data_IF_068032981253
#
_entry.id   IF_068032981253
#
_cell.length_a   1.000
_cell.length_b   1.000
_cell.length_c   1.000
_cell.angle_alpha   90.00
_cell.angle_beta   90.00
_cell.angle_gamma   90.00
#
_symmetry.space_group_name_H-M   'P 1'
#
loop_
_entity.id
_entity.type
_entity.pdbx_description
1 polymer ?
#
# COMPACT_ATOMS: atom_id res chain seq x y z
N UNK A 1 -17.77 -19.01 -74.03
CA UNK A 1 -16.05 -18.98 -74.58
C UNK A 1 -16.52 -17.44 -74.68
N UNK A 2 -15.91 -16.85 -73.40
CA UNK A 2 -15.62 -15.54 -72.81
C UNK A 2 -14.00 -15.25 -72.14
N UNK A 3 -12.91 -15.12 -73.13
CA UNK A 3 -11.82 -14.66 -72.86
C UNK A 3 -11.63 -13.25 -71.65
N UNK A 4 -11.17 -13.34 -70.63
CA UNK A 4 -10.47 -12.13 -69.78
C UNK A 4 -9.02 -12.16 -70.04
N UNK A 5 -9.08 -10.52 -70.16
CA UNK A 5 -7.78 -10.03 -70.88
C UNK A 5 -6.71 -10.36 -69.47
N UNK A 6 -5.83 -10.76 -69.31
CA UNK A 6 -4.28 -10.12 -68.09
C UNK A 6 -3.92 -8.77 -68.10
N UNK A 7 -4.62 -8.17 -66.99
CA UNK A 7 -3.57 -6.81 -66.70
C UNK A 7 -2.42 -7.04 -66.11
N UNK A 8 -1.41 -6.60 -66.48
CA UNK A 8 -0.47 -6.47 -66.10
C UNK A 8 -0.06 -5.33 -64.78
N UNK A 9 -0.17 -5.93 -63.69
CA UNK A 9 0.38 -5.42 -62.24
C UNK A 9 1.36 -4.25 -62.18
N UNK A 10 1.72 -3.15 -62.71
CA UNK A 10 3.07 -2.35 -62.54
C UNK A 10 3.25 -1.84 -61.11
N UNK A 11 4.05 -2.59 -60.41
CA UNK A 11 4.37 -2.13 -58.95
C UNK A 11 5.59 -0.50 -58.95
N UNK A 12 4.95 0.15 -58.34
CA UNK A 12 5.48 1.53 -58.37
C UNK A 12 6.50 1.57 -57.32
N UNK A 13 7.78 2.11 -57.91
CA UNK A 13 8.83 2.56 -57.03
C UNK A 13 8.76 3.07 -55.87
N UNK A 14 8.31 2.65 -54.87
CA UNK A 14 7.83 3.22 -53.48
C UNK A 14 9.14 2.86 -52.55
N UNK A 15 10.39 1.52 -53.08
CA UNK A 15 10.96 0.81 -51.82
C UNK A 15 12.08 1.88 -51.80
N UNK A 16 12.19 2.63 -51.84
CA UNK A 16 13.14 3.84 -51.16
C UNK A 16 12.42 5.06 -50.03
N UNK A 17 11.00 5.20 -50.41
CA UNK A 17 10.35 6.32 -49.89
C UNK A 17 10.59 5.42 -48.25
N UNK A 18 10.74 4.31 -48.28
CA UNK A 18 10.04 3.16 -46.65
C UNK A 18 11.44 3.18 -46.15
N UNK A 19 12.48 3.64 -46.39
CA UNK A 19 13.91 3.14 -45.94
C UNK A 19 14.05 4.26 -45.47
N UNK A 20 13.72 5.66 -46.16
CA UNK A 20 14.15 7.24 -45.57
C UNK A 20 13.20 7.26 -44.24
N UNK A 21 11.83 6.54 -44.38
CA UNK A 21 11.31 6.87 -43.42
C UNK A 21 11.23 6.08 -42.23
N UNK A 22 12.25 4.76 -42.06
CA UNK A 22 12.76 4.28 -41.13
C UNK A 22 13.83 5.01 -40.65
N UNK A 23 14.48 4.93 -41.20
CA UNK A 23 16.05 5.85 -41.18
C UNK A 23 15.90 6.75 -40.03
N UNK A 24 14.68 8.19 -40.62
CA UNK A 24 14.64 9.30 -39.80
C UNK A 24 13.11 8.93 -38.39
N UNK A 25 13.45 7.74 -38.01
CA UNK A 25 12.31 7.03 -36.91
C UNK A 25 13.77 6.61 -35.89
N UNK A 26 15.16 6.73 -36.23
CA UNK A 26 16.20 6.10 -35.04
C UNK A 26 16.81 7.05 -34.58
N UNK A 27 16.31 8.54 -35.01
CA UNK A 27 16.85 9.87 -34.97
C UNK A 27 16.68 10.31 -33.83
N UNK A 28 16.87 10.07 -32.44
CA UNK A 28 16.15 11.09 -31.28
C UNK A 28 14.40 9.86 -30.72
N UNK A 29 15.10 8.90 -29.85
CA UNK A 29 14.57 8.78 -28.74
C UNK A 29 15.35 9.32 -27.82
N UNK A 30 14.79 10.31 -27.08
CA UNK A 30 15.50 10.50 -25.90
C UNK A 30 16.20 9.40 -25.01
N UNK A 31 17.12 9.56 -24.53
CA UNK A 31 17.34 8.52 -22.91
C UNK A 31 16.46 9.33 -21.99
N UNK A 32 15.57 8.47 -22.13
CA UNK A 32 14.25 8.44 -21.29
C UNK A 32 15.49 8.80 -19.90
N UNK A 33 15.93 10.34 -19.69
CA UNK A 33 16.29 10.79 -18.17
C UNK A 33 15.35 9.71 -17.38
N UNK A 34 15.79 8.89 -16.38
CA UNK A 34 15.59 8.79 -15.04
C UNK A 34 14.52 10.11 -14.41
N UNK A 35 13.10 10.26 -14.81
CA UNK A 35 12.95 11.36 -13.95
C UNK A 35 13.15 11.99 -13.00
N UNK A 36 14.08 12.83 -12.89
CA UNK A 36 14.60 13.23 -11.55
C UNK A 36 13.38 13.68 -10.36
N UNK A 37 13.44 13.12 -9.36
CA UNK A 37 12.92 13.65 -8.27
C UNK A 37 12.21 15.31 -8.34
N UNK A 38 11.52 15.78 -8.55
CA UNK A 38 11.49 17.55 -8.56
C UNK A 38 12.09 17.91 -7.13
N UNK A 39 12.41 18.84 -7.09
CA UNK A 39 13.23 19.57 -5.30
C UNK A 39 11.79 19.37 -4.26
N UNK A 40 12.25 19.27 -3.05
CA UNK A 40 11.57 19.01 -2.23
C UNK A 40 12.25 20.05 -0.23
N UNK A 41 11.42 20.77 -0.17
CA UNK A 41 11.58 21.27 0.50
C UNK A 41 11.00 20.57 2.09
N UNK A 42 11.75 20.44 3.17
CA UNK A 42 11.82 20.70 4.50
C UNK A 42 11.62 20.89 5.55
N UNK A 43 10.47 21.27 6.12
CA UNK A 43 10.54 22.26 7.05
C UNK A 43 9.76 22.05 8.78
N UNK A 44 10.20 22.00 9.27
CA UNK A 44 9.43 21.61 11.04
C UNK A 44 8.90 22.94 11.33
N UNK A 45 7.60 23.24 11.31
CA UNK A 45 6.80 24.45 11.96
C UNK A 45 6.59 24.34 13.29
N UNK A 46 6.59 25.90 14.19
CA UNK A 46 7.02 26.35 15.61
C UNK A 46 6.15 25.18 16.31
N UNK A 47 4.70 25.01 16.00
CA UNK A 47 4.57 23.37 16.37
C UNK A 47 4.80 21.85 16.02
N UNK A 48 5.70 22.10 15.74
CA UNK A 48 6.49 21.12 15.33
C UNK A 48 5.83 19.89 14.33
N UNK A 49 4.59 20.27 13.19
CA UNK A 49 4.41 20.02 12.28
C UNK A 49 5.79 19.67 11.19
N UNK A 50 5.67 18.62 10.66
CA UNK A 50 6.66 18.39 9.51
C UNK A 50 6.05 18.18 8.56
N UNK A 51 6.88 19.53 7.58
CA UNK A 51 6.05 19.87 6.18
C UNK A 51 6.56 19.81 5.18
N UNK A 52 6.48 19.10 4.33
CA UNK A 52 7.34 18.35 2.72
C UNK A 52 6.42 19.67 1.83
N UNK A 53 7.62 20.11 0.45
CA UNK A 53 6.69 20.91 -0.01
C UNK A 53 7.33 21.08 -1.44
N UNK A 54 6.66 20.43 -2.70
CA UNK A 54 7.70 20.58 -3.60
C UNK A 54 6.48 21.60 -5.30
N UNK A 55 7.09 22.51 -5.61
CA UNK A 55 6.32 22.62 -6.70
C UNK A 55 6.48 21.97 -8.12
N UNK A 56 4.84 21.99 -8.58
CA UNK A 56 4.66 21.09 -9.61
C UNK A 56 4.00 22.02 -10.36
N UNK A 57 4.15 22.82 -11.66
CA UNK A 57 3.20 23.54 -12.72
C UNK A 57 2.84 22.85 -13.66
N UNK A 58 2.66 22.04 -13.74
CA UNK A 58 2.61 21.10 -14.84
C UNK A 58 0.94 20.93 -15.22
N UNK A 59 0.23 20.84 -13.79
CA UNK A 59 -0.86 20.75 -14.07
C UNK A 59 -1.44 21.80 -12.92
N UNK A 60 -2.91 22.87 -13.22
CA UNK A 60 -3.33 23.14 -12.37
C UNK A 60 -4.12 22.88 -10.97
N UNK A 61 -3.18 21.83 -10.23
CA UNK A 61 -3.41 21.61 -9.21
C UNK A 61 -2.50 21.34 -8.01
N UNK A 62 -3.27 21.22 -6.95
CA UNK A 62 -2.61 21.31 -5.78
C UNK A 62 -3.02 20.24 -5.04
N UNK A 63 -2.02 19.38 -4.65
CA UNK A 63 -2.32 17.92 -3.31
C UNK A 63 -1.66 18.25 -1.90
N UNK A 64 -2.60 18.22 -1.26
CA UNK A 64 -2.01 17.90 -0.05
C UNK A 64 -2.26 16.69 0.96
N UNK A 65 -1.58 16.10 1.07
CA UNK A 65 -1.02 14.44 1.74
C UNK A 65 -0.83 14.74 3.40
N UNK A 66 -1.48 14.55 4.67
CA UNK A 66 -1.23 14.64 5.76
C UNK A 66 -1.39 13.52 6.15
N UNK A 67 -0.42 13.05 6.92
CA UNK A 67 -0.50 11.12 7.49
C UNK A 67 -0.47 11.93 9.31
N UNK A 68 -1.09 11.25 9.85
CA UNK A 68 -0.95 11.35 11.37
C UNK A 68 -0.85 9.91 12.11
N UNK A 69 0.24 9.58 12.97
CA UNK A 69 0.45 8.38 13.67
C UNK A 69 -0.65 7.77 14.68
N UNK A 70 -1.77 7.88 14.02
CA UNK A 70 -2.84 7.16 14.34
C UNK A 70 -3.99 5.94 14.16
N UNK A 71 -2.91 5.37 13.48
CA UNK A 71 -3.61 3.74 12.90
C UNK A 71 -4.04 2.77 13.94
N UNK A 72 -4.30 1.68 13.28
CA UNK A 72 -5.04 1.06 14.32
C UNK A 72 -4.48 0.06 15.42
N UNK A 73 -3.13 0.25 14.83
CA UNK A 73 -2.28 0.07 16.28
C UNK A 73 -2.58 0.43 17.01
N UNK A 74 -3.03 2.02 17.17
CA UNK A 74 -3.32 2.29 18.58
C UNK A 74 -5.14 2.17 19.46
N UNK A 75 -5.49 1.52 18.24
CA UNK A 75 -6.85 0.87 19.60
C UNK A 75 -6.69 0.17 20.41
N UNK A 76 -7.72 1.00 21.31
CA UNK A 76 -7.24 -0.02 22.62
C UNK A 76 -7.81 -1.30 22.30
N UNK A 77 -7.55 -1.95 23.00
CA UNK A 77 -8.11 -3.76 23.16
C UNK A 77 -9.52 -3.66 23.90
N UNK A 78 -10.71 -4.26 22.53
CA UNK A 78 -11.48 -4.29 22.47
C UNK A 78 -12.50 -3.14 22.00
N UNK A 79 -11.78 -2.15 21.36
CA UNK A 79 -12.14 -0.81 20.48
C UNK A 79 -11.65 -0.98 19.62
N UNK A 80 -11.13 -2.37 18.65
CA UNK A 80 -10.73 -2.32 17.32
C UNK A 80 -11.59 -1.86 16.59
N UNK A 81 -11.33 -1.04 15.51
CA UNK A 81 -12.06 -0.30 14.44
C UNK A 81 -11.72 1.41 14.96
N UNK A 82 -11.48 1.41 16.14
CA UNK A 82 -11.81 3.17 16.42
C UNK A 82 -11.08 4.28 16.07
N UNK A 83 -9.89 3.54 15.54
CA UNK A 83 -8.61 4.64 14.88
C UNK A 83 -9.52 4.68 12.76
N UNK A 84 -10.16 3.64 12.42
CA UNK A 84 -10.61 3.41 11.62
C UNK A 84 -12.29 4.52 11.35
N UNK A 85 -12.95 4.31 12.28
CA UNK A 85 -14.08 5.32 12.27
C UNK A 85 -13.58 6.74 12.77
N UNK A 86 -12.71 6.85 13.42
CA UNK A 86 -11.91 8.20 13.55
C UNK A 86 -11.85 8.73 12.33
N UNK A 87 -11.46 8.53 11.62
CA UNK A 87 -10.63 8.45 10.32
C UNK A 87 -11.60 9.07 9.50
N UNK A 88 -12.54 8.27 9.38
CA UNK A 88 -14.12 8.40 8.79
C UNK A 88 -14.90 9.46 9.31
N UNK A 89 -15.00 9.69 10.26
CA UNK A 89 -15.41 10.42 11.09
C UNK A 89 -15.11 11.91 11.37
N UNK A 90 -14.19 12.40 10.70
CA UNK A 90 -13.68 13.91 10.36
C UNK A 90 -13.96 14.70 9.15
N UNK A 91 -14.89 13.61 8.56
CA UNK A 91 -15.36 13.90 7.02
C UNK A 91 -16.89 14.20 7.26
N UNK A 92 -17.44 13.88 8.37
CA UNK A 92 -18.63 13.41 8.78
C UNK A 92 -19.99 14.63 9.16
N UNK A 93 -19.06 15.92 9.43
CA UNK A 93 -19.62 17.63 9.80
C UNK A 93 -18.12 18.00 10.94
N UNK A 94 -18.48 19.66 10.61
CA UNK A 94 -17.78 19.99 11.36
C UNK A 94 -18.20 21.57 12.16
N UNK A 95 -18.23 22.24 12.55
CA UNK A 95 -18.79 23.21 13.38
C UNK A 95 -19.66 24.64 12.71
N UNK A 96 -19.68 24.39 11.30
CA UNK A 96 -19.27 25.21 10.20
C UNK A 96 -19.92 24.73 9.17
N UNK A 97 -19.78 23.29 9.09
CA UNK A 97 -20.68 22.43 8.10
C UNK A 97 -21.71 21.24 7.81
N UNK A 98 -22.56 20.84 7.41
CA UNK A 98 -22.73 19.93 7.40
C UNK A 98 -22.03 18.21 6.46
N UNK A 99 -22.23 16.89 6.18
CA UNK A 99 -21.11 16.64 5.54
C UNK A 99 -21.98 16.90 4.23
N UNK A 100 -23.21 17.02 3.88
CA UNK A 100 -23.85 17.44 2.86
C UNK A 100 -23.58 18.59 2.14
N UNK A 101 -22.92 19.52 2.90
CA UNK A 101 -22.42 20.87 2.06
C UNK A 101 -21.19 20.65 2.48
N UNK A 102 -20.29 19.70 3.08
CA UNK A 102 -19.13 19.45 2.73
C UNK A 102 -18.48 18.95 1.12
N UNK A 103 -19.55 17.73 1.26
CA UNK A 103 -19.99 16.90 -0.28
C UNK A 103 -19.77 18.44 -1.56
N UNK A 104 -21.44 18.91 -1.18
CA UNK A 104 -21.57 20.11 -2.20
C UNK A 104 -20.54 21.02 -2.35
N UNK A 105 -19.77 21.66 -1.59
CA UNK A 105 -18.72 22.25 -1.82
C UNK A 105 -17.57 21.41 -2.66
N UNK A 106 -17.15 20.55 -2.16
CA UNK A 106 -16.13 19.61 -2.74
C UNK A 106 -16.71 19.84 -4.85
N UNK A 107 -18.08 18.78 -4.65
CA UNK A 107 -18.43 18.72 -5.91
C UNK A 107 -18.31 20.18 -6.69
N UNK A 108 -18.78 21.30 -6.33
CA UNK A 108 -18.61 22.32 -6.81
C UNK A 108 -17.26 22.80 -7.27
N UNK A 109 -16.11 22.44 -6.50
CA UNK A 109 -14.52 22.70 -6.79
C UNK A 109 -14.04 22.25 -7.58
N UNK A 110 -15.37 20.56 -8.30
CA UNK A 110 -14.32 19.23 -8.45
C UNK A 110 -13.28 19.32 -8.04
N UNK A 111 -13.34 19.13 -6.29
CA UNK A 111 -11.93 19.04 -5.41
C UNK A 111 -12.59 17.59 -4.67
N UNK A 112 -11.60 16.82 -4.46
CA UNK A 112 -11.69 15.64 -3.69
C UNK A 112 -10.56 15.58 -2.13
N UNK A 113 -11.53 15.29 -1.00
CA UNK A 113 -11.14 15.14 -0.10
C UNK A 113 -11.46 13.81 0.62
N UNK A 114 -10.64 13.31 0.93
CA UNK A 114 -10.62 11.40 1.27
C UNK A 114 -9.97 11.49 2.59
N UNK A 115 -10.63 10.90 3.57
CA UNK A 115 -9.77 10.26 4.40
C UNK A 115 -9.58 8.30 5.06
N UNK A 116 -8.26 7.93 5.30
CA UNK A 116 -8.42 6.61 5.00
C UNK A 116 -7.60 6.22 6.77
N UNK A 117 -7.88 5.45 7.20
CA UNK A 117 -6.77 4.93 8.18
C UNK A 117 -6.02 3.27 7.79
N UNK A 118 -4.64 3.07 8.27
CA UNK A 118 -4.26 2.07 7.86
C UNK A 118 -3.75 1.49 9.22
N UNK A 119 -2.40 0.53 8.85
CA UNK A 119 -2.24 -0.18 10.67
C UNK A 119 -1.39 1.06 11.38
N UNK A 120 -0.80 1.46 10.82
CA UNK A 120 0.18 2.66 11.50
C UNK A 120 -0.27 3.82 11.65
N UNK A 121 -0.58 4.37 10.44
CA UNK A 121 -1.31 5.60 10.62
C UNK A 121 -2.61 6.26 10.10
N UNK A 122 -3.28 6.70 9.67
CA UNK A 122 -3.99 7.40 9.43
C UNK A 122 -3.56 8.62 8.27
N UNK A 123 -4.84 9.16 7.09
CA UNK A 123 -4.06 9.76 6.14
C UNK A 123 -4.71 10.65 6.37
N UNK A 124 -5.37 11.92 5.46
CA UNK A 124 -6.47 13.15 4.45
C UNK A 124 -5.61 13.71 3.68
N UNK A 125 -6.05 13.86 2.53
CA UNK A 125 -5.59 14.16 1.27
C UNK A 125 -6.64 15.00 0.95
N UNK A 126 -6.34 16.60 0.20
CA UNK A 126 -7.19 16.86 -0.49
C UNK A 126 -6.32 17.22 -1.79
N UNK A 127 -6.71 16.93 -2.38
CA UNK A 127 -6.78 17.77 -4.41
C UNK A 127 -7.73 18.68 -4.39
N UNK A 128 -7.16 19.97 -5.15
CA UNK A 128 -7.98 21.09 -5.73
C UNK A 128 -7.43 21.47 -6.56
N UNK A 129 -8.23 22.36 -7.57
CA UNK A 129 -7.45 23.45 -8.74
C UNK A 129 -6.84 24.74 -8.20
N UNK A 130 -6.38 24.86 -8.73
CA UNK A 130 -5.41 26.28 -7.97
C UNK A 130 -6.58 27.43 -8.10
N UNK A 131 -7.58 27.67 -8.58
CA UNK A 131 -8.14 28.65 -9.17
C UNK A 131 -9.05 28.54 -6.87
N UNK A 132 -9.17 27.36 -6.99
CA UNK A 132 -10.47 27.18 -5.74
C UNK A 132 -9.46 27.11 -4.41
N UNK A 133 -8.21 27.34 -4.73
CA UNK A 133 -6.89 26.69 -3.54
C UNK A 133 -7.45 27.15 -1.95
N UNK A 134 -8.01 28.45 -2.06
CA UNK A 134 -7.67 28.97 -1.12
C UNK A 134 -9.23 28.41 -0.25
N UNK A 135 -10.35 28.39 -0.95
CA UNK A 135 -11.29 27.42 -0.27
C UNK A 135 -11.41 26.13 0.55
N UNK A 136 -10.82 25.32 -0.99
CA UNK A 136 -10.04 23.75 -0.50
C UNK A 136 -9.04 23.94 0.19
N UNK A 137 -8.17 24.75 0.89
CA UNK A 137 -7.23 24.83 2.29
C UNK A 137 -8.65 25.30 3.45
N UNK A 138 -9.37 25.88 3.40
CA UNK A 138 -10.36 26.10 4.56
C UNK A 138 -11.05 25.20 5.41
N UNK A 139 -11.49 24.47 4.08
CA UNK A 139 -12.47 23.16 3.77
C UNK A 139 -11.53 21.95 4.58
N UNK A 140 -9.98 21.84 4.23
CA UNK A 140 -9.44 20.86 4.57
C UNK A 140 -8.66 21.18 5.91
N UNK A 141 -8.46 22.39 6.54
CA UNK A 141 -8.29 22.92 7.74
C UNK A 141 -9.89 22.70 8.58
N UNK A 142 -10.80 22.69 8.37
CA UNK A 142 -11.75 23.11 8.90
C UNK A 142 -12.08 21.20 9.36
N UNK A 143 -12.20 20.96 8.76
CA UNK A 143 -12.41 18.80 8.58
C UNK A 143 -11.42 18.50 9.70
N UNK A 144 -10.03 18.97 9.39
CA UNK A 144 -8.80 18.28 10.29
C UNK A 144 -9.07 19.04 11.87
N UNK A 145 -9.33 20.27 11.95
CA UNK A 145 -8.98 20.87 13.67
C UNK A 145 -10.31 21.11 14.13
N UNK A 146 -12.02 21.02 13.38
CA UNK A 146 -13.25 21.38 13.89
C UNK A 146 -14.10 20.22 13.80
N UNK A 147 -13.56 19.04 13.29
CA UNK A 147 -14.99 17.83 13.22
C UNK A 147 -16.06 18.02 14.92
N UNK A 148 -17.30 17.60 14.21
CA UNK A 148 -17.95 17.32 15.62
C UNK A 148 -18.21 16.04 15.91
N UNK A 149 -18.05 15.05 15.30
CA UNK A 149 -18.60 13.80 14.89
C UNK A 149 -20.17 13.50 15.15
N UNK A 150 -20.99 14.09 13.88
CA UNK A 150 -21.90 14.57 14.73
C UNK A 150 -22.66 12.60 14.69
N UNK A 151 -23.34 12.57 15.77
CA UNK A 151 -24.26 10.97 16.67
C UNK A 151 -24.47 10.40 15.60
N UNK A 152 -25.72 10.86 14.92
CA UNK A 152 -26.11 9.41 13.53
C UNK A 152 -25.40 9.40 12.15
N UNK A 153 -24.39 10.31 12.35
CA UNK A 153 -23.57 9.97 10.93
C UNK A 153 -22.51 9.17 11.30
N UNK A 154 -21.77 9.48 12.75
CA UNK A 154 -21.06 8.15 13.40
C UNK A 154 -21.72 6.93 13.22
N UNK A 155 -23.04 7.06 13.56
CA UNK A 155 -23.76 5.48 13.50
C UNK A 155 -24.02 4.99 11.90
N UNK A 156 -24.36 5.95 11.19
CA UNK A 156 -24.22 5.43 10.15
C UNK A 156 -22.54 4.64 9.21
N UNK A 157 -22.12 5.68 9.86
CA UNK A 157 -20.75 5.17 9.03
C UNK A 157 -20.42 3.93 9.90
N UNK A 158 -20.88 3.61 11.58
CA UNK A 158 -20.37 2.30 12.08
C UNK A 158 -21.39 0.89 11.30
N UNK A 159 -22.57 1.50 10.60
CA UNK A 159 -23.55 0.57 10.27
C UNK A 159 -22.84 0.39 8.70
N UNK A 160 -22.55 0.80 8.10
CA UNK A 160 -22.03 0.66 6.88
C UNK A 160 -20.46 0.16 6.49
N UNK A 161 -19.69 -0.09 8.03
CA UNK A 161 -18.72 -0.97 8.50
C UNK A 161 -18.86 -2.14 8.91
N UNK A 162 -19.99 -2.58 9.64
CA UNK A 162 -20.36 -3.33 10.02
C UNK A 162 -21.07 -4.68 8.42
N UNK A 163 -21.62 -3.64 7.64
CA UNK A 163 -22.22 -4.19 6.24
C UNK A 163 -21.21 -4.93 5.47
N UNK A 164 -19.97 -3.93 5.08
CA UNK A 164 -18.44 -4.36 5.01
C UNK A 164 -18.13 -5.40 5.45
N UNK A 165 -17.69 -5.68 6.56
CA UNK A 165 -17.60 -6.33 7.23
C UNK A 165 -17.98 -8.05 7.30
N UNK A 166 -19.21 -8.06 7.02
CA UNK A 166 -20.33 -9.07 6.88
C UNK A 166 -19.84 -9.28 5.50
N UNK A 167 -20.15 -8.50 4.83
CA UNK A 167 -19.36 -8.51 2.91
C UNK A 167 -18.64 -9.52 2.95
N UNK A 168 -16.78 -8.73 3.90
CA UNK A 168 -15.86 -9.65 3.67
C UNK A 168 -15.79 -11.05 4.04
N UNK A 169 -17.09 -11.61 5.13
CA UNK A 169 -17.17 -12.57 5.92
C UNK A 169 -17.20 -13.52 4.17
N UNK A 170 -17.84 -13.12 3.33
CA UNK A 170 -18.24 -14.15 2.05
C UNK A 170 -16.62 -14.21 1.24
N UNK A 171 -16.31 -13.69 1.49
CA UNK A 171 -15.34 -13.43 0.90
C UNK A 171 -14.36 -14.52 1.75
N UNK A 172 -13.63 -16.15 0.66
CA UNK A 172 -12.92 -16.61 0.97
C UNK A 172 -11.33 -15.83 1.60
N UNK A 173 -10.70 -15.27 0.94
CA UNK A 173 -9.87 -14.42 0.70
C UNK A 173 -9.01 -13.78 1.82
N UNK A 174 -10.37 -12.75 2.74
CA UNK A 174 -10.63 -12.10 3.51
C UNK A 174 -10.59 -12.98 4.77
N UNK A 175 -11.49 -14.03 4.60
CA UNK A 175 -11.37 -14.59 5.41
C UNK A 175 -9.89 -15.71 6.11
N UNK A 176 -9.26 -15.76 4.93
CA UNK A 176 -8.13 -16.83 5.30
C UNK A 176 -7.07 -15.46 5.82
N UNK A 177 -7.46 -14.11 4.97
CA UNK A 177 -6.47 -13.46 5.87
C UNK A 177 -6.97 -13.24 7.37
N UNK A 178 -7.65 -12.22 7.67
CA UNK A 178 -8.38 -12.24 8.81
C UNK A 178 -7.75 -13.53 10.22
N UNK A 179 -7.49 -14.42 9.53
CA UNK A 179 -7.34 -15.76 10.39
C UNK A 179 -6.23 -15.63 10.24
N UNK A 180 -5.04 -15.71 9.74
CA UNK A 180 -3.98 -15.90 9.70
C UNK A 180 -3.25 -14.65 9.91
N UNK A 181 -3.39 -13.38 10.33
CA UNK A 181 -3.10 -12.21 11.02
C UNK A 181 -3.52 -12.35 12.67
N UNK A 182 -4.38 -12.80 13.18
CA UNK A 182 -5.05 -12.86 14.08
C UNK A 182 -4.55 -14.34 14.92
N UNK A 183 -3.67 -14.98 13.79
CA UNK A 183 -3.36 -16.28 14.64
C UNK A 183 -1.80 -15.77 14.61
N UNK A 184 -1.08 -15.29 14.00
CA UNK A 184 0.79 -14.72 13.74
C UNK A 184 0.77 -13.62 14.48
N UNK A 185 0.05 -12.59 14.74
CA UNK A 185 0.41 -11.21 15.66
C UNK A 185 0.01 -11.85 17.24
N UNK A 186 -0.94 -12.83 17.52
CA UNK A 186 -1.16 -13.00 18.54
C UNK A 186 -2.04 -12.15 19.99
N UNK A 187 -1.34 -11.08 20.47
CA UNK A 187 -1.43 -10.01 21.50
C UNK A 187 -1.39 -8.70 20.99
N UNK A 188 -0.46 -8.69 19.50
CA UNK A 188 -0.11 -7.64 19.10
C UNK A 188 -1.04 -6.72 18.39
N UNK A 189 -1.07 -5.63 18.14
CA UNK A 189 -1.89 -4.71 17.35
C UNK A 189 -2.16 -5.13 16.59
N UNK A 190 -1.05 -5.40 15.50
CA UNK A 190 -0.89 -5.56 14.26
C UNK A 190 -2.01 -7.35 14.06
N UNK A 191 -2.66 -7.50 14.70
CA UNK A 191 -3.62 -9.05 14.66
C UNK A 191 -4.84 -8.93 14.44
N UNK A 192 -5.42 -7.36 14.89
CA UNK A 192 -6.97 -7.08 14.41
C UNK A 192 -6.89 -6.72 13.45
N UNK A 193 -8.61 -6.49 12.20
CA UNK A 193 -8.45 -6.19 11.46
C UNK A 193 -8.81 -4.37 11.53
N UNK A 194 -8.30 -3.93 10.37
CA UNK A 194 -8.30 -2.00 10.24
C UNK A 194 -9.22 -1.73 10.83
N UNK A 195 -11.01 -2.19 10.41
CA UNK A 195 -12.21 -1.92 10.37
C UNK A 195 -12.85 -2.16 11.58
N UNK A 196 -12.00 -3.08 12.71
CA UNK A 196 -12.72 -3.99 13.70
C UNK A 196 -13.70 -4.68 13.48
N UNK A 197 -14.28 -5.54 14.55
CA UNK A 197 -15.27 -6.56 14.39
C UNK A 197 -16.37 -6.67 14.44
N UNK A 198 -17.27 -7.47 13.79
CA UNK A 198 -18.65 -7.86 14.19
C UNK A 198 -19.19 -7.42 16.30
N UNK A 199 -18.13 -7.68 16.87
CA UNK A 199 -17.82 -7.62 18.05
C UNK A 199 -17.63 -6.08 18.78
N UNK A 200 -16.62 -5.60 18.23
CA UNK A 200 -15.88 -4.29 18.64
C UNK A 200 -16.55 -3.18 17.88
N UNK A 201 -17.02 -3.34 16.93
CA UNK A 201 -17.71 -1.42 16.26
C UNK A 201 -19.16 -1.48 16.67
N UNK A 202 -19.92 -2.67 17.39
CA UNK A 202 -21.29 -1.89 17.95
C UNK A 202 -21.09 -1.32 19.00
N UNK A 203 -20.05 -1.23 20.49
CA UNK A 203 -19.42 -0.51 21.13
C UNK A 203 -18.78 0.28 21.55
N UNK A 204 -18.22 1.11 19.70
CA UNK A 204 -17.78 2.14 19.74
C UNK A 204 -18.48 3.07 19.60
N UNK A 205 -18.38 4.39 20.94
CA UNK A 205 -19.10 5.82 20.43
C UNK A 205 -18.20 7.00 20.02
N UNK A 206 -19.46 7.48 19.82
CA UNK A 206 -19.03 9.29 19.70
C UNK A 206 -17.92 9.62 21.01
N UNK A 207 -18.03 9.29 22.17
CA UNK A 207 -16.84 9.64 22.95
C UNK A 207 -15.63 8.87 22.91
N UNK A 208 -15.74 7.66 22.16
CA UNK A 208 -14.66 7.23 21.86
C UNK A 208 -13.85 7.83 20.94
N UNK A 209 -14.66 7.79 19.95
CA UNK A 209 -13.89 8.62 18.73
C UNK A 209 -13.09 9.97 19.22
N UNK A 210 -13.98 10.69 19.99
CA UNK A 210 -13.19 12.07 20.02
C UNK A 210 -12.35 12.47 21.02
N UNK A 211 -12.37 10.85 21.97
CA UNK A 211 -11.40 10.92 22.81
C UNK A 211 -10.04 10.43 21.98
N UNK A 212 -10.03 9.71 21.22
CA UNK A 212 -9.18 9.25 19.84
C UNK A 212 -8.53 10.31 19.54
N UNK A 213 -9.59 10.99 18.75
CA UNK A 213 -9.20 12.19 17.61
C UNK A 213 -8.40 12.76 18.49
N UNK A 214 -8.56 14.03 19.81
CA UNK A 214 -7.82 14.62 20.78
C UNK A 214 -6.57 13.95 21.52
N UNK A 215 -6.98 12.81 20.96
CA UNK A 215 -5.24 11.87 21.55
C UNK A 215 -4.19 12.07 20.69
N UNK A 216 -4.71 11.67 19.58
CA UNK A 216 -3.82 11.69 18.43
C UNK A 216 -3.85 12.71 17.22
N UNK A 217 -4.67 13.41 16.82
CA UNK A 217 -4.58 14.16 16.06
C UNK A 217 -4.06 15.97 16.11
N UNK A 218 -2.56 15.70 15.79
CA UNK A 218 -1.84 17.21 16.40
C UNK A 218 -1.11 16.92 15.52
N UNK A 219 -0.19 18.34 15.71
CA UNK A 219 0.83 18.46 14.56
C UNK A 219 1.95 17.69 14.67
N UNK A 220 2.54 17.57 15.87
CA UNK A 220 3.80 17.02 16.52
C UNK A 220 3.53 15.60 16.35
N UNK A 221 2.20 14.84 16.15
CA UNK A 221 1.86 14.12 15.48
C UNK A 221 2.04 13.70 13.84
N UNK A 222 2.20 14.37 12.95
CA UNK A 222 1.54 14.43 11.63
C UNK A 222 2.87 14.97 10.88
N UNK A 223 2.70 14.46 9.69
CA UNK A 223 3.47 15.00 8.66
C UNK A 223 2.78 15.61 7.43
N UNK A 224 3.01 16.66 6.63
CA UNK A 224 1.91 17.11 5.58
C UNK A 224 2.77 17.39 4.40
N UNK A 225 2.58 17.10 3.35
CA UNK A 225 3.44 16.66 1.66
C UNK A 225 2.30 17.63 0.95
N UNK A 226 2.84 18.85 0.64
CA UNK A 226 1.68 19.86 -0.67
C UNK A 226 2.79 19.52 -1.61
N UNK A 227 2.24 19.21 -2.66
CA UNK A 227 2.95 19.04 -4.11
C UNK A 227 1.34 19.68 -4.88
N UNK A 228 2.69 20.41 -5.89
CA UNK A 228 1.32 20.89 -7.34
C UNK A 228 1.65 22.31 -7.35
N UNK A 229 0.49 22.72 -7.85
CA UNK A 229 0.74 24.49 -8.50
C UNK A 229 0.47 25.14 -7.52
N UNK A 230 1.39 25.86 -6.44
CA UNK A 230 1.49 26.21 -5.25
C UNK A 230 3.09 26.30 -4.70
N UNK A 231 3.17 28.00 -5.21
CA UNK A 231 4.71 28.24 -4.75
C UNK A 231 5.07 28.74 -3.45
N UNK A 232 6.38 28.79 -3.14
CA UNK A 232 7.11 28.92 -1.47
C UNK A 232 5.93 29.88 -1.50
N UNK A 233 6.15 31.39 -1.73
CA UNK A 233 5.50 32.17 -1.53
C UNK A 233 3.75 32.17 -0.74
N UNK A 234 3.04 31.18 -1.60
CA UNK A 234 1.98 31.12 -1.40
C UNK A 234 2.11 30.19 -0.29
N UNK A 235 2.71 29.23 -0.09
CA UNK A 235 2.71 28.16 0.86
C UNK A 235 3.19 29.26 2.14
N UNK A 236 4.04 30.08 2.50
CA UNK A 236 4.47 30.48 3.21
C UNK A 236 3.23 32.07 3.92
N UNK A 237 2.66 32.45 2.68
CA UNK A 237 1.68 33.42 3.10
C UNK A 237 0.27 33.23 3.39
N UNK A 238 -0.09 31.50 2.12
CA UNK A 238 -1.33 31.24 2.76
C UNK A 238 -1.86 29.85 3.61
N UNK A 239 -0.45 29.10 3.73
CA UNK A 239 -0.83 27.68 4.16
C UNK A 239 -0.39 27.90 6.00
N UNK A 240 0.96 27.66 6.04
CA UNK A 240 1.95 27.94 7.23
C UNK A 240 1.11 28.70 8.37
N UNK A 241 0.90 30.19 7.72
CA UNK A 241 -0.10 30.78 9.16
C UNK A 241 -1.19 30.10 9.45
N UNK A 242 -2.03 29.61 8.74
CA UNK A 242 -3.15 28.60 9.18
C UNK A 242 -2.64 27.38 9.87
N UNK A 243 -1.33 26.53 9.34
CA UNK A 243 -1.47 25.22 10.48
C UNK A 243 -0.64 25.78 11.50
N UNK A 244 0.12 26.69 11.59
CA UNK A 244 0.36 27.01 13.49
C UNK A 244 -0.40 27.13 14.13
N UNK A 245 -1.92 27.67 13.45
CA UNK A 245 -2.87 27.60 14.70
C UNK A 245 -3.30 26.20 15.05
N UNK A 246 -2.87 24.84 14.39
CA UNK A 246 -3.55 23.45 15.21
C UNK A 246 -2.65 23.73 16.22
N UNK A 247 -3.09 22.84 17.16
CA UNK A 247 -2.77 23.29 18.71
C UNK A 247 -1.64 21.44 18.55
N UNK A 248 -0.78 22.06 19.71
CA UNK A 248 0.56 20.90 20.15
C UNK A 248 -0.68 19.78 20.77
N UNK A 249 -0.02 18.86 21.00
CA UNK A 249 -1.15 17.60 22.28
C UNK A 249 0.30 16.78 22.75
N UNK A 250 -0.01 16.46 23.96
CA UNK A 250 0.57 15.06 24.33
C UNK A 250 0.56 13.66 23.65
N UNK A 251 1.18 13.51 23.09
CA UNK A 251 0.86 12.13 22.24
C UNK A 251 0.88 10.49 23.41
N UNK A 252 0.24 9.99 23.40
CA UNK A 252 -0.18 8.93 24.59
C UNK A 252 0.88 7.85 23.85
N UNK A 253 2.26 7.64 24.97
CA UNK A 253 2.75 6.41 24.62
C UNK A 253 2.59 5.36 24.83
N UNK A 254 2.20 4.24 23.49
CA UNK A 254 2.04 3.02 23.48
C UNK A 254 2.97 2.10 22.74
N UNK A 255 3.26 0.90 23.97
CA UNK A 255 4.34 -0.01 23.62
C UNK A 255 3.79 -0.54 22.88
N UNK A 256 4.66 -0.95 21.74
CA UNK A 256 4.25 -2.16 20.72
C UNK A 256 4.69 -3.37 21.23
N UNK A 257 3.71 -4.39 21.51
CA UNK A 257 3.72 -5.46 21.93
C UNK A 257 3.72 -6.26 20.31
N UNK A 258 5.38 -6.92 20.39
CA UNK A 258 6.08 -7.68 19.01
C UNK A 258 6.27 -9.08 19.41
N UNK A 259 4.53 -9.60 20.35
CA UNK A 259 4.32 -11.01 19.90
C UNK A 259 3.91 -11.68 18.65
N UNK A 260 4.58 -12.39 18.20
CA UNK A 260 4.40 -13.54 17.17
C UNK A 260 4.46 -14.87 17.56
N UNK A 261 3.61 -15.41 17.09
CA UNK A 261 3.15 -17.19 16.81
C UNK A 261 4.78 -17.57 15.95
N UNK A 262 5.34 -18.41 16.95
CA UNK A 262 7.02 -18.37 16.55
C UNK A 262 7.15 -20.52 16.27
N UNK A 263 5.76 -21.10 16.49
CA UNK A 263 5.83 -22.48 15.71
C UNK A 263 4.74 -22.43 15.10
N UNK A 264 4.83 -23.70 14.29
CA UNK A 264 4.08 -24.21 12.96
C UNK A 264 2.20 -24.55 13.65
N UNK A 265 1.49 -23.61 13.05
CA UNK A 265 0.24 -23.53 13.52
C UNK A 265 -0.86 -24.02 11.99
N UNK A 266 -1.42 -24.59 12.18
CA UNK A 266 -2.50 -24.48 10.91
C UNK A 266 -4.07 -24.48 11.14
N UNK A 267 -4.71 -23.70 10.55
CA UNK A 267 -5.99 -23.18 10.89
C UNK A 267 -6.52 -23.75 9.60
N UNK A 268 -7.68 -24.71 9.82
CA UNK A 268 -8.48 -24.75 8.56
C UNK A 268 -10.28 -24.19 8.88
N UNK A 269 -10.29 -23.71 7.71
CA UNK A 269 -11.82 -23.34 7.57
C UNK A 269 -12.68 -23.90 6.64
N UNK A 270 -13.52 -24.94 7.24
CA UNK A 270 -14.40 -25.22 5.94
C UNK A 270 -15.59 -24.47 5.52
N UNK A 271 -15.68 -24.50 4.25
CA UNK A 271 -16.12 -23.90 3.30
C UNK A 271 -16.84 -24.71 2.17
N UNK A 272 -18.20 -24.59 1.40
CA UNK A 272 -18.88 -25.05 0.11
C UNK A 272 -18.31 -24.65 -1.03
N UNK A 273 -16.91 -24.25 -1.04
CA UNK A 273 -16.22 -23.54 -2.19
C UNK A 273 -15.40 -24.24 -3.32
N UNK A 274 -15.39 -24.47 -4.40
CA UNK A 274 -14.51 -25.02 -5.43
C UNK A 274 -13.38 -24.46 -5.36
N UNK A 275 -12.26 -23.66 -4.91
CA UNK A 275 -11.56 -23.24 -4.79
C UNK A 275 -10.69 -23.02 -3.45
N UNK A 276 -10.01 -23.50 -2.97
CA UNK A 276 -9.07 -23.21 -1.75
C UNK A 276 -8.39 -21.94 -1.89
N UNK A 277 -8.80 -21.20 -0.71
CA UNK A 277 -7.79 -20.07 -0.45
C UNK A 277 -6.79 -20.08 0.44
N UNK A 278 -5.34 -20.40 0.22
CA UNK A 278 -4.55 -20.88 1.60
C UNK A 278 -3.28 -19.10 1.54
N UNK A 279 -3.33 -18.96 2.97
CA UNK A 279 -2.10 -18.38 3.37
C UNK A 279 -1.09 -19.26 4.10
N UNK A 280 0.21 -19.37 3.73
CA UNK A 280 1.72 -19.36 4.47
C UNK A 280 2.08 -18.58 4.77
N UNK A 281 2.69 -18.73 5.95
CA UNK A 281 3.47 -17.40 6.25
C UNK A 281 4.14 -17.32 7.75
N UNK A 282 4.58 -16.11 8.02
CA UNK A 282 5.27 -16.14 9.55
C UNK A 282 5.74 -15.02 9.28
N UNK A 283 6.39 -14.04 10.93
CA UNK A 283 6.72 -12.74 11.08
C UNK A 283 7.83 -12.38 10.19
N UNK A 284 7.82 -10.93 9.30
CA UNK A 284 8.55 -10.23 8.55
C UNK A 284 9.16 -9.70 9.52
N UNK A 285 9.13 -8.30 8.84
CA UNK A 285 10.51 -7.24 9.22
C UNK A 285 9.89 -6.10 8.97
N UNK A 286 10.29 -5.41 9.94
CA UNK A 286 9.86 -3.30 9.71
C UNK A 286 10.73 -2.66 8.37
N UNK A 287 9.78 -1.95 7.83
CA UNK A 287 10.28 -0.95 7.07
C UNK A 287 11.69 -0.70 6.74
N UNK A 288 12.06 -0.07 8.24
CA UNK A 288 13.53 0.01 8.59
C UNK A 288 14.78 -0.78 8.96
N UNK A 289 14.09 -2.62 8.57
CA UNK A 289 14.71 -3.57 8.20
C UNK A 289 16.33 -3.25 7.44
N UNK A 290 17.63 -3.46 7.73
CA UNK A 290 18.48 -2.88 7.00
C UNK A 290 18.59 -3.93 5.96
N UNK A 291 18.35 -4.89 5.98
CA UNK A 291 18.15 -6.40 5.02
C UNK A 291 17.10 -5.94 3.96
N UNK A 292 15.95 -4.77 3.80
CA UNK A 292 14.74 -4.51 3.32
C UNK A 292 15.16 -4.82 1.80
N UNK A 293 16.24 -4.00 0.86
CA UNK A 293 16.24 -3.98 -0.43
C UNK A 293 16.59 -5.26 -0.80
N UNK A 294 17.49 -6.21 0.07
CA UNK A 294 18.03 -7.37 -0.27
C UNK A 294 16.89 -8.74 -0.10
N UNK A 295 15.91 -8.50 0.77
CA UNK A 295 14.67 -8.90 0.75
C UNK A 295 13.66 -8.28 -0.12
N UNK A 296 13.90 -7.55 -1.10
CA UNK A 296 13.05 -6.95 -2.46
C UNK A 296 13.67 -7.85 -3.40
N UNK A 297 14.61 -7.66 -3.37
CA UNK A 297 14.80 -8.68 -4.77
C UNK A 297 15.01 -10.21 -4.19
N UNK A 298 15.31 -10.49 -3.12
CA UNK A 298 14.84 -12.19 -2.78
C UNK A 298 13.42 -12.71 -2.99
N UNK A 299 12.56 -11.68 -2.99
CA UNK A 299 11.21 -11.91 -2.89
C UNK A 299 10.54 -12.02 -4.29
N UNK A 300 11.22 -10.74 -5.11
CA UNK A 300 10.56 -10.79 -6.07
C UNK A 300 11.34 -11.88 -6.91
N UNK A 301 12.29 -12.89 -6.81
CA UNK A 301 12.59 -14.07 -7.52
C UNK A 301 11.60 -15.21 -7.03
N UNK A 302 11.46 -14.79 -5.84
CA UNK A 302 10.81 -15.83 -5.03
C UNK A 302 9.33 -16.15 -5.63
N UNK A 303 8.43 -14.57 -4.88
CA UNK A 303 7.15 -14.86 -5.78
C UNK A 303 6.61 -13.55 -5.49
N UNK A 304 7.14 -13.00 -5.37
CA UNK A 304 6.81 -11.08 -6.07
C UNK A 304 6.92 -11.02 -7.56
N UNK A 305 8.12 -11.57 -7.99
CA UNK A 305 8.08 -11.50 -9.78
C UNK A 305 6.82 -11.92 -11.08
N UNK A 306 6.38 -12.19 -10.65
CA UNK A 306 4.46 -11.98 -10.82
C UNK A 306 4.87 -13.87 -12.09
N UNK A 307 5.26 -14.26 -13.01
CA UNK A 307 4.91 -15.07 -13.86
C UNK A 307 6.70 -15.34 -14.44
N UNK A 308 7.47 -14.38 -13.88
CA UNK A 308 9.43 -14.95 -13.65
C UNK A 308 9.51 -15.46 -12.39
N UNK A 309 8.63 -15.40 -11.22
CA UNK A 309 9.23 -15.48 -9.99
C UNK A 309 8.88 -17.39 -10.39
N UNK A 310 9.76 -18.04 -9.11
CA UNK A 310 10.13 -19.34 -8.88
C UNK A 310 8.41 -19.86 -8.53
N UNK A 311 7.52 -19.45 -7.84
CA UNK A 311 6.22 -19.64 -7.27
C UNK A 311 5.47 -19.72 -8.59
N UNK A 312 5.48 -18.83 -9.55
CA UNK A 312 4.41 -19.17 -10.33
C UNK A 312 4.98 -19.92 -11.32
N UNK A 313 6.50 -20.09 -11.74
CA UNK A 313 6.70 -21.13 -12.26
C UNK A 313 6.58 -22.60 -12.00
N UNK A 314 6.69 -22.79 -10.90
CA UNK A 314 6.71 -24.23 -10.57
C UNK A 314 5.30 -24.82 -10.40
N UNK A 315 4.41 -23.88 -10.12
CA UNK A 315 3.18 -24.17 -9.61
C UNK A 315 2.04 -24.52 -10.79
N UNK A 316 2.57 -22.96 -10.82
CA UNK A 316 0.74 -22.42 -12.28
C UNK A 316 1.59 -23.09 -13.69
N UNK A 317 2.86 -22.39 -14.20
CA UNK A 317 3.25 -22.29 -15.48
C UNK A 317 3.84 -24.10 -16.15
N UNK A 318 4.53 -24.64 -15.02
CA UNK A 318 4.65 -26.00 -15.22
C UNK A 318 3.88 -27.32 -14.80
N UNK A 319 2.78 -27.17 -14.01
CA UNK A 319 1.89 -28.17 -12.83
C UNK A 319 0.41 -27.83 -13.14
N UNK A 320 0.78 -26.32 -13.89
CA UNK A 320 -0.87 -25.74 -13.59
C UNK A 320 -2.02 -26.08 -12.58
N UNK A 321 -1.32 -25.91 -11.42
CA UNK A 321 -1.85 -26.32 -10.09
C UNK A 321 -2.71 -25.04 -9.26
N UNK A 322 -1.77 -24.11 -9.48
CA UNK A 322 -2.56 -22.50 -9.02
C UNK A 322 -3.24 -21.76 -10.04
N UNK A 323 -4.13 -20.79 -9.97
CA UNK A 323 -4.20 -19.60 -10.63
C UNK A 323 -3.81 -18.73 -10.36
N UNK A 324 -3.33 -17.99 -9.24
CA UNK A 324 -2.44 -17.00 -8.78
C UNK A 324 -1.88 -17.92 -7.50
N UNK A 325 -0.67 -17.58 -7.23
CA UNK A 325 0.45 -17.74 -6.33
C UNK A 325 1.05 -16.64 -6.62
N UNK A 326 1.68 -15.62 -4.92
CA UNK A 326 2.29 -14.52 -4.56
C UNK A 326 3.14 -14.57 -3.58
N UNK A 327 3.95 -14.13 -3.34
CA UNK A 327 4.97 -14.24 -1.99
C UNK A 327 5.20 -12.62 -2.09
N UNK A 328 4.80 -12.18 -0.81
CA UNK A 328 5.48 -10.58 -0.03
C UNK A 328 5.81 -10.32 1.52
N UNK A 329 6.66 -9.43 1.80
CA UNK A 329 6.24 -8.91 3.14
C UNK A 329 5.58 -7.90 2.97
N UNK A 330 4.79 -7.70 4.23
CA UNK A 330 4.42 -6.44 4.25
C UNK A 330 4.45 -6.01 5.69
N UNK A 331 5.56 -4.92 5.69
CA UNK A 331 6.14 -4.48 6.60
C UNK A 331 5.56 -2.76 6.61
N UNK A 332 5.91 -3.25 8.41
CA UNK A 332 5.20 -1.34 8.86
C UNK A 332 5.99 -1.02 9.61
N UNK A 333 6.07 0.27 10.34
CA UNK A 333 6.79 0.88 11.51
C UNK A 333 7.38 -0.67 12.29
N UNK A 334 6.80 -1.17 12.78
CA UNK A 334 7.30 -2.53 13.56
C UNK A 334 7.09 -4.05 12.24
N UNK A 335 7.63 -4.93 13.18
CA UNK A 335 8.14 -6.05 12.49
C UNK A 335 6.92 -7.01 11.46
N UNK A 336 5.92 -6.59 10.56
CA UNK A 336 5.08 -6.96 9.80
C UNK A 336 5.00 -8.96 9.65
N UNK A 337 4.69 -9.09 8.29
CA UNK A 337 4.60 -10.29 7.92
C UNK A 337 5.54 -10.59 6.39
N UNK A 338 5.89 -11.84 6.32
CA UNK A 338 5.91 -12.67 5.43
C UNK A 338 4.95 -13.18 4.83
N UNK A 339 4.69 -13.49 3.59
CA UNK A 339 3.45 -14.52 2.91
C UNK A 339 3.33 -14.98 1.78
N UNK A 340 3.36 -16.06 1.59
CA UNK A 340 2.75 -16.98 0.08
C UNK A 340 1.24 -16.93 0.23
N UNK A 341 0.78 -16.11 -0.44
CA UNK A 341 -0.66 -16.72 -1.03
C UNK A 341 -1.22 -17.19 -1.99
N UNK A 342 -1.92 -18.27 -2.05
CA UNK A 342 -2.46 -18.60 -2.80
C UNK A 342 -3.93 -19.53 -3.37
N UNK A 343 -4.44 -19.68 -4.76
CA UNK A 343 -5.92 -19.92 -4.88
C UNK A 343 -5.60 -21.26 -5.82
N UNK A 344 -6.26 -22.30 -5.15
CA UNK A 344 -6.21 -23.48 -6.28
C UNK A 344 -7.33 -24.35 -6.14
N UNK A 345 -7.52 -25.26 -7.64
CA UNK A 345 -8.10 -26.04 -7.18
C UNK A 345 -8.70 -27.09 -5.57
N UNK A 346 -9.35 -27.17 -4.71
CA UNK A 346 -9.40 -28.25 -3.55
C UNK A 346 -8.78 -28.95 -3.44
N UNK A 347 -9.15 -30.43 -4.92
CA UNK A 347 -7.65 -31.26 -4.70
C UNK A 347 -6.48 -31.43 -5.06
N UNK A 348 -6.00 -29.84 -5.50
CA UNK A 348 -4.59 -29.52 -5.64
C UNK A 348 -4.14 -29.09 -4.50
N UNK A 349 -4.71 -28.41 -3.11
CA UNK A 349 -4.82 -27.68 -2.25
C UNK A 349 -3.33 -28.08 -1.55
N UNK A 350 -3.11 -29.55 -1.23
CA UNK A 350 -1.72 -30.38 -0.56
C UNK A 350 -0.46 -30.24 -1.53
N UNK A 351 -0.67 -30.14 -3.28
CA UNK A 351 0.60 -30.40 -3.66
C UNK A 351 0.93 -29.21 -3.47
N UNK A 352 0.19 -28.20 -3.94
CA UNK A 352 0.44 -26.62 -4.50
C UNK A 352 1.10 -25.98 -3.26
N UNK A 353 0.73 -26.63 -1.40
CA UNK A 353 1.62 -26.19 -0.12
C UNK A 353 2.77 -26.70 -0.15
N UNK A 354 2.86 -28.29 -0.80
CA UNK A 354 4.00 -28.45 -0.54
C UNK A 354 5.17 -28.03 -1.21
N UNK A 355 4.78 -27.95 -2.94
CA UNK A 355 5.57 -27.23 -3.59
C UNK A 355 6.22 -25.88 -3.00
N UNK A 356 5.27 -24.94 -2.40
CA UNK A 356 5.40 -23.58 -2.29
C UNK A 356 6.51 -23.88 -1.02
N UNK A 357 6.48 -24.69 -0.21
CA UNK A 357 7.77 -24.60 1.19
C UNK A 357 8.98 -25.35 0.28
N UNK A 358 8.96 -26.10 -1.32
CA UNK A 358 10.04 -26.56 -1.50
C UNK A 358 10.53 -25.34 -2.27
N UNK A 359 9.98 -24.48 -2.71
CA UNK A 359 10.73 -23.10 -3.32
C UNK A 359 11.39 -22.02 -2.36
N UNK A 360 10.48 -22.34 -1.22
CA UNK A 360 11.17 -21.50 0.18
C UNK A 360 12.38 -22.21 0.60
N UNK A 361 12.45 -23.66 0.84
CA UNK A 361 13.49 -24.13 1.08
C UNK A 361 14.96 -23.99 -0.14
N UNK A 362 14.19 -24.23 -1.70
CA UNK A 362 15.30 -24.18 -2.26
C UNK A 362 16.18 -22.78 -2.69
N UNK A 363 15.72 -21.72 -2.21
CA UNK A 363 16.23 -20.34 -2.21
C UNK A 363 16.87 -20.28 -0.88
N UNK A 364 16.77 -21.00 -0.10
CA UNK A 364 17.72 -21.03 1.32
C UNK A 364 18.83 -22.03 0.92
N UNK A 365 19.02 -22.98 -0.19
CA UNK A 365 20.09 -23.99 -0.15
C UNK A 365 21.04 -23.34 -1.17
N UNK A 366 20.10 -22.71 -2.46
CA UNK A 366 20.97 -22.48 -4.23
C UNK A 366 20.98 -20.95 -3.76
N UNK A 367 22.27 -20.53 -4.89
CA UNK A 367 22.05 -19.25 -5.08
C UNK A 367 21.67 -19.10 -6.02
N UNK A 368 20.70 -18.40 -6.31
CA UNK A 368 19.77 -17.31 -7.37
C UNK A 368 20.86 -17.45 -8.88
N UNK A 369 20.24 -17.82 -9.49
CA UNK A 369 20.69 -17.78 -11.13
C UNK A 369 21.17 -16.08 -11.60
N UNK A 370 22.06 -15.75 -12.31
CA UNK A 370 22.50 -14.17 -12.61
C UNK A 370 21.33 -13.88 -13.43
N UNK A 371 20.84 -14.53 -14.32
CA UNK A 371 19.67 -14.44 -15.01
C UNK A 371 18.65 -14.16 -13.94
N UNK A 372 17.96 -14.20 -12.88
CA UNK A 372 16.70 -14.23 -12.36
C UNK A 372 17.42 -13.08 -11.21
N UNK A 373 18.65 -12.62 -10.65
CA UNK A 373 19.22 -11.82 -10.42
C UNK A 373 19.16 -10.04 -10.91
N UNK A 374 19.72 -10.15 -12.26
CA UNK A 374 19.64 -9.56 -12.80
C UNK A 374 18.10 -8.59 -13.59
N UNK A 375 17.52 -9.55 -13.76
CA UNK A 375 15.82 -9.83 -14.08
C UNK A 375 15.27 -8.84 -12.82
N UNK A 376 15.14 -9.41 -11.71
CA UNK A 376 14.80 -8.92 -10.25
C UNK A 376 15.36 -6.95 -10.19
N UNK A 377 16.32 -6.95 -10.18
CA UNK A 377 17.45 -5.83 -9.83
C UNK A 377 16.63 -4.50 -11.39
N UNK A 378 16.61 -5.20 -12.66
CA UNK A 378 16.25 -4.41 -13.62
C UNK A 378 14.89 -3.78 -13.54
N UNK A 379 13.56 -5.39 -13.05
CA UNK A 379 12.14 -4.90 -12.80
C UNK A 379 12.33 -3.76 -11.67
N UNK A 380 12.77 -3.89 -10.27
CA UNK A 380 12.62 -3.32 -9.07
C UNK A 380 13.02 -2.02 -9.67
N UNK A 381 14.30 -1.51 -10.15
CA UNK A 381 15.35 -0.36 -10.59
C UNK A 381 14.08 0.64 -11.75
N UNK A 382 13.46 -0.58 -12.65
CA UNK A 382 12.98 0.83 -13.81
C UNK A 382 11.10 0.87 -13.71
N UNK A 383 10.71 0.21 -12.75
CA UNK A 383 9.59 0.40 -12.13
C UNK A 383 9.51 1.40 -10.93
N UNK A 384 10.57 1.86 -10.56
CA UNK A 384 10.54 2.92 -9.45
C UNK A 384 10.18 4.11 -9.64
N UNK A 385 10.33 4.57 -10.72
CA UNK A 385 10.00 5.99 -10.87
C UNK A 385 8.28 6.19 -11.16
N UNK A 386 7.38 4.97 -11.17
CA UNK A 386 6.15 4.49 -11.26
C UNK A 386 5.47 4.89 -9.46
N UNK A 387 6.19 4.51 -8.38
CA UNK A 387 6.09 4.95 -7.17
C UNK A 387 5.28 6.76 -7.09
N UNK A 388 6.40 7.60 -8.07
CA UNK A 388 5.99 9.28 -8.07
C UNK A 388 5.87 9.89 -9.48
N UNK A 389 5.55 9.27 -10.44
CA UNK A 389 4.93 9.71 -11.71
C UNK A 389 3.55 10.93 -11.78
N UNK A 390 2.59 10.66 -11.17
CA UNK A 390 2.04 11.93 -10.28
C UNK A 390 1.82 12.46 -9.46
N UNK A 391 1.20 13.63 -9.35
CA UNK A 391 1.38 14.55 -7.85
C UNK A 391 0.91 13.64 -6.22
N UNK A 392 -0.19 13.03 -6.81
CA UNK A 392 -0.78 12.41 -5.35
C UNK A 392 0.73 11.13 -5.06
N UNK A 393 0.78 10.05 -6.22
CA UNK A 393 2.03 9.35 -5.87
C UNK A 393 2.82 10.11 -5.41
N UNK A 394 3.88 11.04 -6.05
CA UNK A 394 4.77 11.78 -5.37
C UNK A 394 4.47 12.14 -3.75
N UNK A 395 3.46 13.00 -3.57
CA UNK A 395 3.16 13.04 -2.04
C UNK A 395 3.00 11.81 -1.31
N UNK A 396 2.71 10.86 -1.66
CA UNK A 396 1.91 9.67 -0.96
C UNK A 396 3.58 9.17 -0.38
N UNK A 397 4.75 9.22 -1.74
CA UNK A 397 5.76 8.73 -1.52
C UNK A 397 7.16 9.34 -1.15
N UNK A 398 6.33 10.78 -0.80
CA UNK A 398 7.04 11.43 -0.13
C UNK A 398 7.10 11.34 1.57
N UNK A 399 5.80 11.37 1.84
CA UNK A 399 5.20 11.40 3.37
C UNK A 399 5.52 9.85 3.98
N UNK A 400 5.99 8.89 2.89
CA UNK A 400 6.11 7.21 3.97
C UNK A 400 8.01 7.40 3.72
N UNK A 401 8.87 8.54 2.76
CA UNK A 401 10.07 8.51 3.35
C UNK A 401 10.01 8.96 4.17
N UNK A 402 9.46 10.10 4.42
CA UNK A 402 9.59 11.23 5.84
C UNK A 402 9.06 9.85 7.04
N UNK A 403 8.12 9.38 7.21
CA UNK A 403 7.41 8.64 8.17
C UNK A 403 8.34 6.99 8.48
N UNK A 404 9.22 7.00 7.53
CA UNK A 404 9.99 5.60 7.79
C UNK A 404 11.18 6.15 8.09
N UNK A 405 11.14 7.41 7.98
CA UNK A 405 12.79 7.90 8.26
C UNK A 405 14.19 7.49 7.40
N UNK A 406 13.79 7.24 5.65
CA UNK A 406 14.37 7.15 4.56
C UNK A 406 15.68 8.06 4.25
N UNK A 407 15.33 9.26 4.37
CA UNK A 407 15.87 10.19 4.00
C UNK A 407 15.43 11.10 2.91
N UNK A 408 15.39 12.42 2.35
CA UNK A 408 15.41 12.56 1.13
C UNK A 408 15.88 12.44 -0.46
N UNK A 409 16.77 11.98 0.49
CA UNK A 409 17.83 11.61 -1.22
C UNK A 409 17.50 9.94 -1.24
N UNK A 410 16.04 9.39 -0.50
CA UNK A 410 15.98 7.97 -1.21
C UNK A 410 15.62 7.58 -2.52
N UNK A 411 15.17 8.51 -3.17
CA UNK A 411 14.93 8.31 -4.62
C UNK A 411 16.09 8.19 -5.11
N UNK A 412 17.27 8.89 -5.11
CA UNK A 412 18.53 8.77 -5.63
C UNK A 412 19.63 7.66 -5.17
N UNK A 413 19.37 7.21 -4.05
CA UNK A 413 19.68 6.01 -3.35
C UNK A 413 19.38 4.96 -3.45
N UNK A 414 18.34 4.39 -4.23
CA UNK A 414 17.05 3.45 -4.76
C UNK A 414 18.07 2.38 -5.15
N UNK A 415 18.40 3.11 -6.46
CA UNK A 415 19.17 2.83 -7.56
C UNK A 415 20.21 1.48 -7.08
N UNK A 416 21.46 2.22 -6.28
CA UNK A 416 22.29 1.77 -5.54
C UNK A 416 22.41 0.91 -4.62
N UNK A 417 21.12 0.89 -3.94
CA UNK A 417 20.56 -0.06 -3.04
C UNK A 417 20.29 -0.93 -3.68
N UNK A 418 19.59 -1.35 -4.84
CA UNK A 418 18.82 -2.21 -5.51
C UNK A 418 20.32 -3.22 -6.10
N UNK A 419 21.01 -2.24 -6.69
CA UNK A 419 22.14 -3.00 -7.68
C UNK A 419 23.33 -3.11 -6.92
N UNK A 420 23.73 -3.09 -5.75
CA UNK A 420 24.66 -3.85 -4.51
C UNK A 420 24.33 -4.92 -4.39
N UNK A 421 23.26 -5.39 -4.63
CA UNK A 421 22.64 -6.78 -3.88
C UNK A 421 23.05 -7.95 -5.02
N UNK A 422 24.08 -8.74 -3.86
CA UNK A 422 25.00 -9.87 -4.58
C UNK A 422 23.63 -11.67 -4.53
N UNK A 423 24.50 -12.32 -5.15
CA UNK A 423 23.45 -13.71 -5.11
C UNK A 423 23.78 -14.09 -3.54
N UNK A 424 24.73 -14.31 -3.17
CA UNK A 424 25.08 -14.33 -1.85
C UNK A 424 24.45 -13.72 -0.43
N UNK A 425 24.24 -12.13 -0.58
CA UNK A 425 23.37 -11.61 -0.41
C UNK A 425 21.98 -12.34 -0.13
N UNK A 426 21.32 -12.25 -1.37
CA UNK A 426 20.23 -13.10 -1.45
C UNK A 426 20.06 -14.71 -0.76
N UNK A 427 20.94 -15.04 -0.43
CA UNK A 427 20.90 -16.60 0.19
C UNK A 427 21.05 -16.62 1.18
N UNK A 428 21.88 -15.49 1.85
CA UNK A 428 21.70 -14.81 3.29
C UNK A 428 20.98 -14.29 4.05
N UNK A 429 19.90 -13.90 3.42
CA UNK A 429 18.69 -12.99 3.90
C UNK A 429 17.68 -14.49 3.48
N UNK A 430 17.60 -15.17 2.50
CA UNK A 430 16.85 -16.14 2.62
C UNK A 430 16.97 -17.11 4.20
N UNK A 431 18.20 -17.46 3.98
CA UNK A 431 18.53 -18.12 5.54
C UNK A 431 17.98 -17.72 6.61
N UNK A 432 18.22 -16.34 6.72
CA UNK A 432 18.46 -15.41 7.62
C UNK A 432 16.74 -15.22 8.36
N UNK A 433 15.90 -14.81 7.43
CA UNK A 433 14.69 -14.80 7.10
C UNK A 433 13.10 -15.16 6.64
N UNK A 434 13.66 -16.21 6.18
CA UNK A 434 12.54 -17.67 5.46
C UNK A 434 12.59 -18.71 6.56
N UNK A 435 11.03 -19.44 7.21
CA UNK A 435 11.28 -19.97 8.18
C UNK A 435 9.84 -21.76 7.75
N UNK A 436 10.51 -21.98 6.65
CA UNK A 436 9.94 -22.83 6.23
C UNK A 436 9.22 -24.53 6.82
N UNK A 437 10.01 -24.26 8.35
CA UNK A 437 9.58 -25.58 9.60
C UNK A 437 8.67 -24.59 10.61
N UNK A 438 8.42 -23.14 11.08
CA UNK A 438 7.72 -22.32 11.85
C UNK A 438 6.92 -21.00 10.91
N UNK A 439 5.90 -21.48 10.59
CA UNK A 439 4.87 -20.98 9.93
C UNK A 439 3.34 -21.27 10.65
N UNK A 440 2.43 -19.97 10.24
CA UNK A 440 0.93 -20.13 10.41
C UNK A 440 0.67 -20.73 8.92
N UNK A 441 -0.31 -21.44 8.40
CA UNK A 441 -0.62 -22.25 7.53
C UNK A 441 -2.61 -21.96 7.58
N UNK A 442 -2.93 -21.29 6.85
CA UNK A 442 -4.52 -21.02 6.83
C UNK A 442 -5.40 -21.63 5.68
N UNK A 443 -6.31 -22.38 5.43
CA UNK A 443 -6.23 -22.86 4.61
C UNK A 443 -8.09 -23.02 4.36
N UNK A 444 -8.48 -22.33 3.82
CA UNK A 444 -9.82 -21.93 3.61
C UNK A 444 -10.59 -22.56 2.31
N UNK A 445 -11.05 -23.65 2.67
CA UNK A 445 -11.43 -24.52 1.54
C UNK A 445 -12.76 -25.49 1.84
N UNK A 446 -13.12 -26.45 0.50
CA UNK A 446 -14.02 -27.45 1.12
C UNK A 446 -13.05 -28.59 1.99
N UNK A 447 -12.46 -28.60 2.71
CA UNK A 447 -11.57 -29.71 3.29
C UNK A 447 -11.85 -30.81 3.02
N UNK A 448 -13.02 -31.28 2.88
CA UNK A 448 -13.52 -33.09 2.32
C UNK A 448 -12.72 -33.26 0.61
N UNK A 449 -12.89 -32.36 -0.01
CA UNK A 449 -12.38 -32.32 -1.68
C UNK A 449 -10.76 -32.31 -1.27
N UNK A 450 -10.65 -31.21 -0.81
CA UNK A 450 -8.71 -30.98 -0.39
C UNK A 450 -8.28 -32.30 0.19
N UNK A 451 -9.21 -33.09 0.90
CA UNK A 451 -8.39 -34.53 1.31
C UNK A 451 -7.86 -33.56 2.79
N UNK A 452 -8.41 -32.51 3.29
CA UNK A 452 -7.33 -32.08 4.60
C UNK A 452 -8.41 -32.11 5.99
N UNK A 453 -9.79 -32.77 6.03
CA UNK A 453 -10.41 -32.98 7.17
C UNK A 453 -9.57 -32.97 8.09
#
# INVERSE_FOLDING_TARGET
MFSIPHAEFRIPKWKNLIVLVVLMLCVGVPEGGLQAMPPVQRMVLPNHLVLLASEDHSLPFVTLQLLIDSGSRRDPSGEEGLSYLTAKGVLQGTSKHTVNQINEELDFMGASLNSSSGRDYATLTLRVLKKDLDKGLDLFLEVLTQPIFPEEEIKREAEKTLAAIQSGEDQPEEVAEKAFLKTLFLNSPYGHPLQGTRESVPKLTREGIIRFYRSYYHPNNAILTVIGDMTNEELKGKLIPRLEKWTLGEIPKQPFLSEFEREQKTVKINRPITQANIILGHAGVSRSNPDFYTLSVMNYILGGGGFTSRLMGEIRNKRGLAYSVASFFDPGKYPGSFQVVLQTKNPSARDAISLSLQQIERIQKELVSERELEGAKKYLIGSFPMRFDTQGKLANFLTQVEYYGLGLDYSEKYHSLIQSVTREEVLRVAKKYLHPKKYVLVIVANLKEAGME
#
